data_IF_854013103296
#
_entry.id   IF_854013103296
#
_cell.length_a   1.000
_cell.length_b   1.000
_cell.length_c   1.000
_cell.angle_alpha   90.00
_cell.angle_beta   90.00
_cell.angle_gamma   90.00
#
_symmetry.space_group_name_H-M   'P 1'
#
loop_
_entity.id
_entity.type
_entity.pdbx_description
1 polymer ?
#
# COMPACT_ATOMS: atom_id res chain seq x y z
N UNK A 1 6.74 10.07 11.95
CA UNK A 1 6.12 8.64 11.52
C UNK A 1 6.32 8.86 10.13
N UNK A 2 7.26 7.90 9.48
CA UNK A 2 7.14 7.72 7.86
C UNK A 2 5.70 6.59 7.78
N UNK A 3 5.39 6.73 5.85
CA UNK A 3 4.50 5.68 5.82
C UNK A 3 4.60 3.81 5.77
N UNK A 4 5.87 3.92 5.64
CA UNK A 4 6.66 2.23 6.07
C UNK A 4 6.37 2.55 7.69
N UNK A 5 6.79 2.84 8.66
CA UNK A 5 6.55 2.91 10.33
C UNK A 5 4.80 3.16 10.27
N UNK A 6 4.13 3.12 9.71
CA UNK A 6 2.68 2.83 9.59
C UNK A 6 2.52 1.86 9.49
N UNK A 7 2.51 1.93 8.34
CA UNK A 7 2.76 0.10 7.64
C UNK A 7 2.42 -1.22 8.21
N UNK A 8 4.15 -0.83 9.27
CA UNK A 8 4.41 -1.76 10.36
C UNK A 8 3.24 -1.75 11.33
N UNK A 9 2.84 -0.83 12.04
CA UNK A 9 2.37 -0.66 13.10
C UNK A 9 0.43 -0.96 13.01
N UNK A 10 0.38 -0.40 11.93
CA UNK A 10 -1.47 -0.89 11.46
C UNK A 10 -1.45 -2.46 11.08
N UNK A 11 -0.10 -2.97 10.83
CA UNK A 11 -0.38 -4.51 10.08
C UNK A 11 -0.13 -5.17 11.24
N UNK A 12 0.39 -5.19 12.07
CA UNK A 12 0.23 -5.65 13.39
C UNK A 12 -0.86 -5.33 14.45
N UNK A 13 -1.44 -4.23 14.11
CA UNK A 13 -2.53 -4.43 14.78
C UNK A 13 -4.18 -4.50 14.10
N UNK A 14 -4.08 -4.65 13.09
CA UNK A 14 -4.76 -4.95 12.02
C UNK A 14 -4.53 -5.73 11.02
N UNK A 15 -4.57 -7.17 11.44
CA UNK A 15 -3.56 -7.78 10.19
C UNK A 15 -4.78 -8.28 8.94
N UNK A 16 -5.70 -8.03 8.81
CA UNK A 16 -6.40 -7.98 7.71
C UNK A 16 -6.92 -6.70 7.18
N UNK A 17 -6.58 -5.53 7.39
CA UNK A 17 -6.79 -4.31 7.09
C UNK A 17 -6.04 -4.27 5.69
N UNK A 18 -6.63 -3.73 4.17
CA UNK A 18 -5.74 -4.10 3.30
C UNK A 18 -5.65 -2.68 3.52
N UNK A 19 -3.76 -2.37 2.77
CA UNK A 19 -2.55 -1.39 3.11
C UNK A 19 -2.24 -0.89 1.36
N UNK A 20 -2.78 0.07 0.75
CA UNK A 20 -2.30 0.44 -0.48
C UNK A 20 -0.95 1.62 -0.42
N UNK A 21 0.08 1.33 -0.48
CA UNK A 21 1.22 1.84 -0.39
C UNK A 21 0.85 3.00 -1.62
N UNK A 22 1.68 4.59 -1.47
CA UNK A 22 1.66 5.53 -2.84
C UNK A 22 3.01 5.76 -3.19
N UNK A 23 3.90 5.29 -3.54
CA UNK A 23 5.15 5.34 -4.27
C UNK A 23 5.80 6.72 -5.20
N UNK A 24 6.60 7.51 -4.93
CA UNK A 24 6.53 8.40 -5.44
C UNK A 24 8.10 7.82 -6.74
N UNK A 25 9.68 8.34 -6.08
CA UNK A 25 10.59 8.18 -6.60
C UNK A 25 11.59 6.68 -6.12
N UNK A 26 10.65 6.35 -5.04
CA UNK A 26 11.42 4.73 -4.11
C UNK A 26 10.54 3.69 -4.99
N UNK A 27 11.32 3.02 -5.69
CA UNK A 27 10.79 1.46 -6.39
C UNK A 27 10.74 1.04 -5.43
N UNK A 28 9.93 -0.11 -5.20
CA UNK A 28 9.15 -1.20 -4.58
C UNK A 28 10.49 -1.90 -4.53
N UNK A 29 11.41 -1.80 -5.18
CA UNK A 29 12.07 -2.97 -4.83
C UNK A 29 13.33 -2.50 -4.02
N UNK A 30 13.07 -1.43 -3.45
CA UNK A 30 14.06 -0.86 -2.28
C UNK A 30 13.47 -0.83 -0.99
N UNK A 31 12.10 -1.78 -1.09
CA UNK A 31 11.60 -2.11 0.27
C UNK A 31 11.88 -4.26 0.79
N UNK A 32 12.58 -4.64 1.77
CA UNK A 32 12.57 -5.42 2.65
C UNK A 32 11.75 -6.66 1.99
N UNK A 33 11.91 -7.65 1.81
CA UNK A 33 10.38 -8.06 1.98
C UNK A 33 9.46 -8.13 3.30
N UNK A 34 9.79 -8.57 4.08
CA UNK A 34 9.10 -8.06 5.61
C UNK A 34 8.13 -6.57 5.35
N UNK A 35 8.87 -5.31 4.80
CA UNK A 35 7.73 -4.68 4.61
C UNK A 35 7.41 -4.40 3.41
N UNK A 36 7.36 -5.13 2.45
CA UNK A 36 6.38 -5.75 1.05
C UNK A 36 5.26 -6.22 2.07
N UNK A 37 5.62 -7.32 2.30
CA UNK A 37 4.18 -7.92 2.86
C UNK A 37 3.66 -7.13 3.91
N UNK A 38 3.84 -6.15 4.84
CA UNK A 38 2.68 -4.80 5.15
C UNK A 38 2.07 -4.32 4.36
N UNK A 39 2.15 -4.18 2.87
CA UNK A 39 1.00 -3.80 2.12
C UNK A 39 0.72 -4.65 1.11
N UNK A 40 -0.52 -4.51 0.96
CA UNK A 40 -1.39 -5.40 0.35
C UNK A 40 -1.46 -5.38 -1.22
N UNK A 41 -0.95 -3.93 -1.43
CA UNK A 41 -0.79 -3.21 -3.07
C UNK A 41 0.41 -2.15 -3.09
N UNK A 42 0.72 -1.68 -4.36
CA UNK A 42 0.95 -0.18 -4.33
C UNK A 42 0.25 0.44 -6.04
N UNK A 43 0.75 1.92 -5.35
CA UNK A 43 0.25 2.58 -6.43
C UNK A 43 1.22 3.99 -6.90
N UNK A 44 1.84 3.46 -7.93
CA UNK A 44 2.86 4.76 -8.37
C UNK A 44 2.48 6.02 -8.83
N UNK A 45 3.04 7.19 -7.97
CA UNK A 45 3.01 8.34 -8.54
C UNK A 45 3.57 9.15 -9.56
N UNK A 46 2.87 10.31 -10.66
CA UNK A 46 1.59 10.27 -10.77
C UNK A 46 0.63 9.33 -11.44
N UNK A 47 -0.66 9.36 -10.38
CA UNK A 47 -2.02 8.73 -11.24
C UNK A 47 -3.01 9.29 -10.78
N UNK A 48 -3.58 8.95 -11.94
CA UNK A 48 -5.14 9.41 -12.27
C UNK A 48 -6.48 8.78 -11.06
N UNK A 49 -7.53 9.33 -11.05
CA UNK A 49 -8.50 9.72 -9.73
C UNK A 49 -9.15 7.84 -9.98
N UNK A 50 -8.68 7.69 -11.12
CA UNK A 50 -9.85 6.26 -11.82
C UNK A 50 -8.56 4.75 -11.44
N UNK A 51 -7.44 5.09 -11.76
CA UNK A 51 -6.44 3.94 -11.27
C UNK A 51 -6.82 3.83 -9.66
N UNK A 52 -6.89 5.69 -8.48
CA UNK A 52 -7.34 5.24 -7.29
C UNK A 52 -8.37 4.47 -7.09
N UNK A 53 -9.26 4.96 -7.26
CA UNK A 53 -10.60 4.25 -7.00
C UNK A 53 -10.66 2.68 -7.00
N UNK A 54 -10.19 2.43 -8.52
CA UNK A 54 -10.05 1.27 -9.36
C UNK A 54 -9.08 0.38 -7.80
N UNK A 55 -8.08 0.66 -7.73
CA UNK A 55 -7.08 0.23 -6.75
C UNK A 55 -7.45 -0.13 -5.70
N UNK A 56 -8.71 0.77 -4.55
CA UNK A 56 -9.56 0.77 -3.71
C UNK A 56 -10.44 -0.03 -3.89
N UNK A 57 -11.19 -0.41 -4.84
CA UNK A 57 -12.10 -1.38 -4.96
C UNK A 57 -11.61 -2.67 -5.05
N UNK A 58 -10.55 -3.14 -5.50
CA UNK A 58 -9.68 -3.93 -5.91
C UNK A 58 -9.29 -4.86 -4.38
N UNK A 59 -8.54 -3.59 -3.58
CA UNK A 59 -8.30 -3.97 -2.04
C UNK A 59 -9.11 -4.38 -1.01
N UNK A 60 -10.55 -3.72 -1.33
CA UNK A 60 -11.84 -3.85 -0.54
C UNK A 60 -12.55 -5.17 -0.89
N UNK A 61 -12.25 -5.81 -1.98
CA UNK A 61 -13.13 -6.66 -2.40
C UNK A 61 -14.49 -6.35 -2.98
N UNK A 62 -14.56 -5.11 -3.52
CA UNK A 62 -15.73 -4.09 -3.82
C UNK A 62 -16.20 -4.72 -5.27
N UNK A 63 -15.32 -5.82 -5.85
CA UNK A 63 -15.21 -5.47 -7.24
C UNK A 63 -15.98 -6.77 -7.80
#
# INVERSE_FOLDING_TARGET
MTGIELARRVRALHPGLPILGMTGYIDRESFGPALDACFSGFLRKPFPSEVLLRRVAEATGAA
#
